data_IF_528894768967
#
_entry.id   IF_528894768967
#
_cell.length_a   1.000
_cell.length_b   1.000
_cell.length_c   1.000
_cell.angle_alpha   90.00
_cell.angle_beta   90.00
_cell.angle_gamma   90.00
#
_symmetry.space_group_name_H-M   'P 1'
#
loop_
_entity.id
_entity.type
_entity.pdbx_description
1 polymer ?
#
# COMPACT_ATOMS: atom_id res chain seq x y z
N UNK A 1 -3.00 20.44 -9.48
CA UNK A 1 -3.89 19.20 -8.91
C UNK A 1 -3.45 18.18 -9.86
N UNK A 2 -3.57 17.44 -11.30
CA UNK A 2 -3.64 16.47 -11.85
C UNK A 2 -2.12 16.01 -11.66
N UNK A 3 -1.28 17.04 -11.50
CA UNK A 3 -0.21 16.97 -11.54
C UNK A 3 0.47 15.98 -9.99
N UNK A 4 -0.57 16.40 -8.81
CA UNK A 4 0.34 16.10 -7.19
C UNK A 4 -0.43 14.56 -7.18
N UNK A 5 -1.92 14.34 -7.78
CA UNK A 5 -2.25 12.95 -7.93
C UNK A 5 -1.70 12.14 -8.90
N UNK A 6 -1.16 12.59 -9.79
CA UNK A 6 0.04 11.31 -10.83
C UNK A 6 1.48 11.12 -9.79
N UNK A 7 1.87 12.10 -8.80
CA UNK A 7 3.34 12.02 -8.66
C UNK A 7 2.97 11.30 -7.57
N UNK A 8 1.51 11.64 -6.31
CA UNK A 8 1.55 10.68 -5.39
C UNK A 8 1.22 9.20 -5.93
N UNK A 9 0.76 9.29 -6.61
CA UNK A 9 0.21 7.12 -6.79
C UNK A 9 0.88 6.85 -7.47
N UNK A 10 2.02 7.78 -8.33
CA UNK A 10 2.93 6.76 -8.80
C UNK A 10 4.16 6.65 -7.82
N UNK A 11 4.44 7.48 -7.02
CA UNK A 11 5.04 7.22 -5.44
C UNK A 11 4.44 6.05 -4.56
N UNK A 12 2.82 6.35 -4.55
CA UNK A 12 2.61 5.23 -4.19
C UNK A 12 2.43 3.89 -4.38
N UNK A 13 2.57 3.12 -5.98
CA UNK A 13 2.85 2.43 -6.92
C UNK A 13 4.43 1.99 -6.70
N UNK A 14 5.33 2.91 -7.14
CA UNK A 14 6.39 2.37 -6.74
C UNK A 14 7.47 2.23 -5.68
N UNK A 15 6.97 2.69 -4.56
CA UNK A 15 7.86 2.49 -3.42
C UNK A 15 7.15 1.62 -3.00
N UNK A 16 5.71 0.85 -2.92
CA UNK A 16 5.29 -0.40 -2.73
C UNK A 16 5.58 -1.59 -3.34
N UNK A 17 5.68 -1.65 -5.02
CA UNK A 17 6.57 -2.29 -5.68
C UNK A 17 8.11 -2.44 -5.56
N UNK A 18 8.70 -1.78 -5.40
CA UNK A 18 10.21 -1.71 -4.95
C UNK A 18 10.22 -2.58 -3.49
N UNK A 19 9.28 -2.03 -2.09
CA UNK A 19 9.61 -2.92 -0.91
C UNK A 19 9.23 -4.41 -1.49
N UNK A 20 8.44 -4.96 -2.31
CA UNK A 20 8.00 -6.27 -2.81
C UNK A 20 9.51 -6.93 -2.99
N UNK A 21 10.11 -6.21 -4.47
CA UNK A 21 10.90 -6.60 -4.99
C UNK A 21 12.24 -6.91 -4.06
N UNK A 22 12.88 -6.16 -3.01
CA UNK A 22 13.11 -5.92 -2.10
C UNK A 22 13.30 -7.26 -1.08
N UNK A 23 12.32 -7.83 -0.70
CA UNK A 23 11.83 -8.64 0.19
C UNK A 23 11.54 -10.21 -0.71
N UNK A 24 11.47 -10.23 -2.43
CA UNK A 24 11.14 -11.54 -2.77
C UNK A 24 11.16 -12.28 -2.85
N UNK A 25 12.95 -12.34 -2.63
CA UNK A 25 13.77 -13.71 -2.06
C UNK A 25 13.38 -14.54 -0.64
N UNK A 26 12.94 -13.58 0.28
CA UNK A 26 12.11 -13.86 1.44
C UNK A 26 11.13 -14.26 1.68
N UNK A 27 9.93 -14.01 0.65
CA UNK A 27 8.48 -14.72 0.66
C UNK A 27 8.51 -15.82 0.82
N UNK A 28 8.04 -16.54 2.14
CA UNK A 28 7.58 -17.75 2.13
C UNK A 28 6.21 -17.87 0.79
N UNK A 29 6.14 -19.75 0.65
CA UNK A 29 5.30 -19.78 -0.08
C UNK A 29 3.96 -19.17 -0.39
N UNK A 30 3.40 -18.70 0.95
CA UNK A 30 1.93 -18.44 1.38
C UNK A 30 2.03 -17.03 1.78
N UNK A 31 1.79 -16.04 1.48
CA UNK A 31 1.80 -14.62 2.68
C UNK A 31 0.38 -14.42 3.11
N UNK A 32 0.12 -14.30 4.02
CA UNK A 32 -0.95 -13.83 4.90
C UNK A 32 -1.68 -12.45 4.62
N UNK A 33 -2.64 -12.28 4.23
CA UNK A 33 -3.19 -10.93 3.72
C UNK A 33 -4.42 -10.40 4.34
N UNK A 34 -5.17 -11.33 5.30
CA UNK A 34 -5.79 -11.43 6.57
C UNK A 34 -5.64 -12.39 7.73
N UNK A 35 -6.29 -11.64 8.72
CA UNK A 35 -5.93 -11.74 10.27
C UNK A 35 -7.63 -12.08 10.68
N UNK A 36 -7.54 -13.09 11.48
CA UNK A 36 -8.69 -13.07 12.69
C UNK A 36 -8.65 -12.04 13.81
N UNK A 37 -10.32 -11.83 14.32
CA UNK A 37 -9.51 -10.95 15.78
C UNK A 37 -9.11 -11.57 16.90
N UNK A 38 -8.34 -13.10 16.80
CA UNK A 38 -7.35 -13.49 17.62
C UNK A 38 -6.00 -13.15 17.39
N UNK A 39 -5.94 -12.76 15.71
CA UNK A 39 -4.65 -12.50 15.24
C UNK A 39 -4.32 -13.17 14.46
N UNK A 40 -4.95 -14.53 14.25
CA UNK A 40 -4.23 -15.62 13.56
C UNK A 40 -4.13 -15.64 12.33
N UNK A 41 -3.01 -15.85 10.88
CA UNK A 41 -3.65 -15.51 9.48
C UNK A 41 -4.33 -16.48 9.08
N UNK A 42 -5.85 -15.94 8.58
CA UNK A 42 -6.74 -16.91 7.74
C UNK A 42 -7.20 -16.11 6.13
N UNK A 43 -6.41 -16.02 5.74
CA UNK A 43 -5.78 -15.31 4.62
C UNK A 43 -5.05 -15.10 3.77
N UNK A 44 -4.41 -15.54 2.82
CA UNK A 44 -3.42 -16.02 2.36
C UNK A 44 -3.45 -15.93 0.96
N UNK A 45 -2.17 -15.18 0.34
CA UNK A 45 -2.04 -15.04 -1.35
C UNK A 45 -0.74 -15.40 -1.51
N UNK A 46 -0.20 -16.28 -2.90
CA UNK A 46 0.84 -16.56 -3.47
C UNK A 46 1.53 -15.19 -4.01
N UNK A 47 3.05 -15.53 -3.07
CA UNK A 47 4.06 -14.36 -3.82
C UNK A 47 3.63 -13.27 -5.29
N UNK A 48 3.60 -14.24 -6.54
CA UNK A 48 3.26 -13.87 -7.74
C UNK A 48 1.26 -12.79 -7.29
N UNK A 49 0.82 -13.38 -6.92
CA UNK A 49 -0.41 -12.45 -6.81
C UNK A 49 -0.18 -11.15 -6.22
N UNK A 50 0.19 -11.42 -4.72
CA UNK A 50 0.74 -10.45 -3.82
C UNK A 50 1.44 -9.44 -4.76
N UNK A 51 2.76 -9.52 -5.44
CA UNK A 51 3.36 -8.89 -6.26
C UNK A 51 2.96 -8.02 -6.73
N UNK A 52 1.26 -8.45 -7.52
CA UNK A 52 0.93 -7.69 -8.68
C UNK A 52 -0.17 -6.90 -7.56
N UNK A 53 -1.22 -7.27 -6.62
CA UNK A 53 -2.37 -6.96 -6.03
C UNK A 53 -1.76 -5.67 -5.53
N UNK A 54 -1.20 -5.94 -4.59
CA UNK A 54 -1.02 -4.98 -3.29
C UNK A 54 -0.56 -3.14 -4.03
N UNK A 55 -0.06 -3.60 -4.61
CA UNK A 55 0.86 -2.22 -5.21
C UNK A 55 -0.45 -1.50 -6.14
N UNK A 56 -1.44 -2.30 -6.85
CA UNK A 56 -2.42 -1.66 -7.63
C UNK A 56 -3.76 -1.02 -6.05
N UNK A 57 -3.35 -1.70 -5.20
CA UNK A 57 -4.76 -1.50 -3.95
C UNK A 57 -4.18 -0.13 -3.74
N UNK A 58 -2.89 -0.38 -3.58
CA UNK A 58 -2.11 0.97 -2.49
C UNK A 58 -2.50 2.43 -3.64
N UNK A 59 -2.45 2.22 -4.77
CA UNK A 59 -2.35 3.00 -5.97
C UNK A 59 -4.10 3.94 -6.14
N UNK A 60 -5.21 2.81 -5.54
CA UNK A 60 -6.31 2.89 -5.85
C UNK A 60 -6.67 3.61 -4.67
N UNK A 61 -6.04 2.93 -3.54
CA UNK A 61 -6.43 3.68 -2.02
C UNK A 61 -5.88 5.29 -2.27
N UNK A 62 -4.67 5.48 -2.83
CA UNK A 62 -4.15 6.71 -3.14
C UNK A 62 -5.11 7.64 -3.81
N UNK A 63 -5.74 7.35 -4.74
CA UNK A 63 -5.96 7.99 -5.64
C UNK A 63 -7.58 8.72 -5.09
N UNK A 64 -8.28 7.38 -4.33
CA UNK A 64 -9.34 7.87 -3.27
C UNK A 64 -9.17 8.81 -2.34
N UNK A 65 -8.07 8.80 -1.52
CA UNK A 65 -7.78 9.41 -0.96
C UNK A 65 -7.22 11.07 -1.73
N UNK A 66 -6.73 10.96 -2.30
CA UNK A 66 -7.01 12.42 -2.65
C UNK A 66 -8.18 13.37 -3.22
N UNK A 67 -8.70 12.51 -3.88
CA UNK A 67 -10.24 13.15 -4.32
C UNK A 67 -11.31 13.09 -2.98
N UNK A 68 -10.96 12.19 -2.01
CA UNK A 68 -11.69 12.76 -0.72
C UNK A 68 -10.87 13.96 -0.06
N UNK A 69 -10.09 14.08 -0.14
CA UNK A 69 -8.89 15.37 0.91
C UNK A 69 -9.72 16.64 0.26
N UNK A 70 -9.65 16.51 -1.26
CA UNK A 70 -10.39 17.48 -2.04
C UNK A 70 -11.35 17.66 -1.75
N UNK A 71 -12.29 17.02 -1.58
CA UNK A 71 -14.05 17.24 -1.31
C UNK A 71 -14.24 17.24 0.28
N UNK A 72 -13.59 17.20 0.86
CA UNK A 72 -13.83 17.31 1.99
C UNK A 72 -13.04 18.36 2.95
N UNK A 73 -11.99 18.58 2.83
CA UNK A 73 -11.15 19.35 3.52
C UNK A 73 -10.13 20.36 2.67
N UNK A 74 -10.32 20.66 1.47
CA UNK A 74 -9.73 21.71 0.65
C UNK A 74 -8.49 22.45 0.87
N UNK A 75 -7.94 21.01 1.38
CA UNK A 75 -6.09 21.54 1.71
C UNK A 75 -5.35 22.25 1.07
N UNK A 76 -5.32 23.52 1.41
CA UNK A 76 -4.35 24.55 0.21
C UNK A 76 -3.19 24.36 0.36
N UNK A 77 -2.75 23.15 1.49
CA UNK A 77 -1.35 22.82 1.36
C UNK A 77 -0.87 21.75 0.73
N UNK A 78 -0.08 20.96 -0.29
CA UNK A 78 0.26 19.88 -0.99
C UNK A 78 0.52 19.25 -0.43
N UNK A 79 1.15 18.82 0.70
CA UNK A 79 1.95 18.51 1.68
C UNK A 79 1.08 17.20 2.15
N UNK A 80 -0.37 17.39 2.55
CA UNK A 80 -1.12 16.61 2.80
C UNK A 80 -1.33 15.35 1.99
N UNK A 81 -1.00 15.03 0.83
CA UNK A 81 -1.45 14.53 -0.23
C UNK A 81 -0.37 13.41 -0.37
N UNK A 82 0.98 13.87 0.20
CA UNK A 82 2.07 13.20 0.28
C UNK A 82 1.93 11.63 1.70
N UNK A 83 0.83 12.13 2.98
CA UNK A 83 0.73 11.18 3.93
C UNK A 83 0.08 9.58 3.22
N UNK A 84 -0.96 9.67 2.43
CA UNK A 84 -1.30 8.78 1.89
C UNK A 84 -0.43 7.61 1.38
N UNK A 85 0.34 7.81 0.62
CA UNK A 85 1.49 6.87 0.52
C UNK A 85 2.49 6.56 0.76
N UNK A 86 2.84 7.17 2.25
CA UNK A 86 3.48 6.89 3.45
C UNK A 86 2.80 6.49 4.21
N UNK A 87 1.50 6.05 4.21
CA UNK A 87 0.20 5.26 4.94
C UNK A 87 0.24 4.04 4.76
N UNK A 88 0.03 3.92 3.29
CA UNK A 88 -0.29 2.57 2.55
C UNK A 88 1.07 1.82 2.23
N UNK A 89 2.49 2.86 2.20
CA UNK A 89 3.86 2.07 2.55
C UNK A 89 3.60 1.34 3.91
N UNK A 90 3.51 2.27 5.30
CA UNK A 90 3.79 1.52 6.33
C UNK A 90 2.69 0.25 6.66
N UNK A 91 1.42 0.23 6.07
CA UNK A 91 0.96 -1.25 6.48
C UNK A 91 0.83 -2.06 5.41
N UNK A 92 2.09 -1.76 4.63
CA UNK A 92 2.54 -2.59 3.91
C UNK A 92 3.54 -3.34 4.03
N UNK A 93 4.43 -2.60 4.64
CA UNK A 93 5.39 -3.17 5.92
C UNK A 93 5.18 -3.62 6.65
N UNK A 94 4.17 -3.52 7.57
CA UNK A 94 3.24 -4.09 8.84
C UNK A 94 2.92 -5.36 8.79
N UNK A 95 1.96 -6.01 7.18
CA UNK A 95 1.62 -7.14 6.78
C UNK A 95 2.88 -7.94 6.07
N UNK A 96 4.19 -7.22 5.91
CA UNK A 96 5.49 -7.88 5.17
C UNK A 96 5.97 -8.55 7.05
N UNK A 97 6.17 -7.77 7.59
CA UNK A 97 7.01 -8.00 8.87
C UNK A 97 6.32 -9.30 9.60
N UNK A 98 4.64 -9.16 9.78
CA UNK A 98 4.03 -10.12 10.21
C UNK A 98 4.36 -11.72 9.24
N UNK A 99 4.51 -11.37 8.25
CA UNK A 99 4.50 -13.15 7.28
C UNK A 99 6.08 -13.07 7.31
N UNK A 100 7.18 -12.54 7.54
CA UNK A 100 8.44 -12.36 7.65
C UNK A 100 9.02 -13.22 9.09
N UNK A 101 8.00 -12.84 9.57
CA UNK A 101 8.63 -13.54 11.58
C UNK A 101 7.78 -14.69 11.35
#
# INVERSE_FOLDING_TARGET
>A
MKQILIKTTLASLVLNFLMILILYSKFPAQIAVHFDDAGNPNGYLRPSIYLLVIPFLAGIVNIAAVYRLKRFFAFKNTYFYYIAPLITLGLHAALLYRTLK
#
